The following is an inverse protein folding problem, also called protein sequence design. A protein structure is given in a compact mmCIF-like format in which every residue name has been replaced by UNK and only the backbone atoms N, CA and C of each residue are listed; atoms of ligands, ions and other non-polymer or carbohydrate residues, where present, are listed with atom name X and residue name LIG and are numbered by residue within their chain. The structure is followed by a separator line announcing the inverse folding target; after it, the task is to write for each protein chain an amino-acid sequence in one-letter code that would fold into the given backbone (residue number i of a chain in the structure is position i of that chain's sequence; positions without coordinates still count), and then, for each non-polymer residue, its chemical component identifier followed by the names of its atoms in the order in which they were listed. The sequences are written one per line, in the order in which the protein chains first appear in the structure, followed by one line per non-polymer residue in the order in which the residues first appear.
data_IF_570705481129
#
_entry.id   IF_570705481129
#
_cell.length_a   1.000
_cell.length_b   1.000
_cell.length_c   1.000
_cell.angle_alpha   90.00
_cell.angle_beta   90.00
_cell.angle_gamma   90.00
#
_symmetry.space_group_name_H-M   'P 1'
#
loop_
_entity.id
_entity.type
_entity.pdbx_description
1 polymer ?
#
# COMPACT_ATOMS: atom_id res chain seq x y z
N UNK A 1 44.62 -7.47 -1.92
CA UNK A 1 43.63 -6.58 -1.88
C UNK A 1 42.81 -6.33 -2.62
N UNK A 2 42.70 -7.15 -4.29
CA UNK A 2 41.85 -7.82 -5.07
C UNK A 2 41.07 -9.26 -4.69
N UNK A 3 41.65 -10.08 -3.90
CA UNK A 3 41.29 -11.19 -3.41
C UNK A 3 40.46 -10.52 -2.20
N UNK A 4 40.37 -9.82 -1.45
CA UNK A 4 39.94 -9.10 -0.35
C UNK A 4 38.12 -8.53 -0.60
N UNK A 5 38.83 -7.73 -1.70
CA UNK A 5 37.44 -7.45 -2.51
C UNK A 5 36.74 -8.09 -3.29
N UNK A 6 37.21 -9.35 -4.21
CA UNK A 6 36.10 -10.19 -4.61
C UNK A 6 35.32 -10.86 -3.64
N UNK A 7 35.90 -11.12 -2.13
CA UNK A 7 35.48 -11.89 -1.05
C UNK A 7 34.00 -10.76 -0.28
N UNK A 8 34.36 -9.85 -0.41
CA UNK A 8 33.27 -8.51 0.14
C UNK A 8 32.46 -8.37 -0.68
N UNK A 9 32.77 -8.52 -2.07
CA UNK A 9 31.59 -8.73 -3.37
C UNK A 9 30.74 -9.50 -3.52
N UNK A 10 31.32 -11.42 -3.00
CA UNK A 10 30.53 -12.15 -2.89
C UNK A 10 29.70 -12.19 -1.90
N UNK A 11 30.43 -11.08 -1.00
CA UNK A 11 29.20 -11.05 0.76
C UNK A 11 27.89 -10.44 0.17
N UNK A 12 28.63 -8.99 -0.18
CA UNK A 12 27.34 -8.28 -0.76
C UNK A 12 25.97 -8.61 -1.80
N UNK A 13 26.91 -10.00 -2.54
CA UNK A 13 25.97 -10.31 -3.17
C UNK A 13 24.85 -11.36 -2.86
N UNK A 14 25.42 -12.13 -2.47
CA UNK A 14 24.33 -13.27 -0.62
C UNK A 14 23.26 -12.00 -0.11
N UNK A 15 23.81 -11.13 0.09
CA UNK A 15 22.86 -10.46 0.94
C UNK A 15 21.81 -9.76 0.11
N UNK A 16 22.12 -9.31 -1.06
CA UNK A 16 21.53 -8.79 -2.00
C UNK A 16 20.37 -9.88 -2.05
N UNK A 17 20.88 -11.17 -2.52
CA UNK A 17 20.14 -12.06 -3.44
C UNK A 17 18.68 -12.75 -1.83
N UNK A 18 19.27 -12.33 -0.83
CA UNK A 18 18.32 -12.48 0.59
C UNK A 18 17.69 -11.60 0.86
N UNK A 19 17.73 -10.10 0.36
CA UNK A 19 17.35 -8.96 0.52
C UNK A 19 16.06 -9.40 -0.60
N UNK A 20 16.37 -8.93 -1.66
CA UNK A 20 15.26 -9.59 -2.99
C UNK A 20 14.38 -10.79 -2.76
N UNK A 21 14.62 -11.63 -1.97
CA UNK A 21 13.67 -13.18 -1.87
C UNK A 21 13.16 -12.63 -0.62
N UNK A 22 13.12 -11.91 -0.19
CA UNK A 22 12.29 -11.56 1.20
C UNK A 22 11.63 -10.50 0.87
N UNK A 23 11.73 -9.73 -0.13
CA UNK A 23 11.06 -8.03 -0.56
C UNK A 23 9.38 -8.33 -0.15
N UNK A 24 9.13 -9.22 -0.37
CA UNK A 24 7.85 -9.74 -0.17
C UNK A 24 6.98 -9.27 1.14
N UNK A 25 7.70 -9.80 1.94
CA UNK A 25 7.93 -9.35 3.59
C UNK A 25 6.98 -7.77 3.34
N UNK A 26 7.59 -6.67 2.77
CA UNK A 26 7.04 -5.47 3.26
C UNK A 26 6.15 -5.30 2.60
N UNK A 27 5.67 -5.17 1.19
CA UNK A 27 4.35 -5.01 0.58
C UNK A 27 3.03 -5.86 1.72
N UNK A 28 3.52 -6.90 2.46
CA UNK A 28 2.72 -7.90 3.40
C UNK A 28 2.55 -7.20 5.01
N UNK A 29 3.41 -6.89 5.13
CA UNK A 29 3.50 -5.80 5.89
C UNK A 29 2.53 -4.29 6.00
N UNK A 30 2.35 -3.98 4.86
CA UNK A 30 2.18 -2.80 4.94
C UNK A 30 0.29 -3.55 4.27
N UNK A 31 0.06 -4.55 4.06
CA UNK A 31 -1.23 -4.77 3.94
C UNK A 31 -1.40 -5.28 5.47
N UNK A 32 -0.70 -6.15 6.31
CA UNK A 32 -1.22 -6.26 7.67
C UNK A 32 -1.07 -4.68 8.38
N UNK A 33 -0.37 -3.84 8.17
CA UNK A 33 -0.87 -2.77 8.80
C UNK A 33 -2.45 -2.03 8.44
N UNK A 34 -2.48 -1.75 7.00
CA UNK A 34 -3.89 -1.80 6.47
C UNK A 34 -5.04 -2.50 7.12
N UNK A 35 -4.67 -3.68 7.09
CA UNK A 35 -6.09 -4.68 7.98
C UNK A 35 -6.52 -4.13 9.31
N UNK A 36 -5.27 -3.81 9.91
CA UNK A 36 -5.30 -3.38 11.18
C UNK A 36 -5.40 -1.89 11.35
N UNK A 37 -6.31 -0.85 10.15
CA UNK A 37 -5.87 0.48 10.10
C UNK A 37 -5.18 1.39 10.77
N UNK A 38 -3.81 0.92 11.05
CA UNK A 38 -2.47 1.45 11.36
C UNK A 38 -2.83 3.32 11.00
N UNK A 39 -2.52 3.57 9.76
CA UNK A 39 -2.10 4.90 9.43
C UNK A 39 -3.02 5.59 10.13
N UNK A 40 -4.49 5.54 9.79
CA UNK A 40 -5.36 6.05 10.38
C UNK A 40 -5.75 6.23 12.04
N UNK A 41 -5.22 5.07 12.72
CA UNK A 41 -5.01 5.42 13.96
C UNK A 41 -3.62 6.27 14.49
N UNK A 42 -2.64 6.43 13.96
CA UNK A 42 -1.57 6.89 14.30
C UNK A 42 -1.69 8.46 14.04
N UNK A 43 -2.74 8.79 12.82
CA UNK A 43 -3.01 10.39 12.02
C UNK A 43 -3.77 10.77 12.68
N UNK A 44 -4.69 9.70 14.04
CA UNK A 44 -5.33 10.50 15.02
C UNK A 44 -6.24 12.20 14.46
N UNK A 45 -7.02 12.32 13.20
CA UNK A 45 -7.79 13.10 12.89
C UNK A 45 -7.11 14.75 12.41
N UNK A 46 -5.91 13.87 12.19
CA UNK A 46 -5.07 15.40 11.49
C UNK A 46 -3.55 15.57 12.49
N UNK A 47 -3.82 14.83 13.29
CA UNK A 47 -2.40 14.45 14.49
C UNK A 47 -1.57 13.62 14.37
N UNK A 48 -0.03 13.41 13.81
CA UNK A 48 0.85 12.58 14.03
C UNK A 48 1.58 12.73 14.84
N UNK A 49 1.51 12.27 15.71
CA UNK A 49 2.34 12.41 17.59
C UNK A 49 2.26 10.64 17.42
N UNK A 50 3.86 11.20 17.99
CA UNK A 50 4.65 9.48 18.26
C UNK A 50 3.43 8.70 19.28
N UNK A 51 3.10 7.44 18.83
CA UNK A 51 2.10 6.68 19.66
C UNK A 51 3.33 5.19 20.08
N UNK A 52 3.38 5.17 21.00
CA UNK A 52 3.97 3.51 21.39
C UNK A 52 2.89 1.97 20.66
N UNK A 53 3.59 1.06 20.66
CA UNK A 53 2.88 -0.07 19.93
C UNK A 53 1.87 -0.62 21.53
N UNK A 54 2.14 -0.18 22.39
CA UNK A 54 1.17 -0.53 23.14
C UNK A 54 -0.13 0.09 23.20
N UNK A 55 0.27 1.83 23.08
CA UNK A 55 -0.91 2.29 22.48
C UNK A 55 -2.12 1.63 21.80
N UNK A 56 -1.33 1.71 20.28
CA UNK A 56 -1.80 1.55 19.08
C UNK A 56 -2.19 0.23 19.34
N UNK A 57 -1.49 -0.45 20.30
CA UNK A 57 -2.53 -2.06 20.07
C UNK A 57 -3.91 -1.72 20.70
N UNK A 58 -3.95 -1.19 21.79
CA UNK A 58 -5.52 -0.64 22.57
C UNK A 58 -6.24 -0.17 21.38
N UNK A 59 -5.71 0.97 20.69
CA UNK A 59 -6.35 1.67 19.32
C UNK A 59 -7.14 0.67 18.67
N UNK A 60 -6.30 -0.08 18.56
CA UNK A 60 -6.28 -1.16 17.27
C UNK A 60 -8.00 -2.26 18.14
N UNK A 61 -7.75 -2.24 19.34
CA UNK A 61 -8.64 -3.75 20.21
C UNK A 61 -9.89 -3.07 19.91
N UNK A 62 -9.68 -1.62 20.50
CA UNK A 62 -11.22 -0.86 20.44
C UNK A 62 -11.93 -0.57 18.86
N UNK A 63 -10.71 -0.66 18.34
CA UNK A 63 -11.68 -0.29 16.85
C UNK A 63 -11.67 -1.74 15.89
N UNK A 64 -11.37 -2.31 16.36
CA UNK A 64 -12.16 -3.53 16.04
C UNK A 64 -12.72 -4.38 16.93
N UNK A 65 -13.16 -4.13 18.04
CA UNK A 65 -13.90 -5.00 18.71
C UNK A 65 -13.51 -6.26 19.63
N UNK A 66 -12.22 -6.18 19.45
CA UNK A 66 -11.60 -7.59 20.18
C UNK A 66 -11.48 -7.58 21.43
N UNK A 67 -11.94 -8.92 21.70
CA UNK A 67 -12.17 -9.43 23.66
C UNK A 67 -10.30 -9.00 23.86
N UNK A 68 -9.32 -9.48 23.23
CA UNK A 68 -8.21 -9.51 24.20
C UNK A 68 -7.32 -8.49 23.15
N UNK A 69 -6.56 -8.07 24.03
CA UNK A 69 -5.66 -6.77 23.53
C UNK A 69 -4.30 -7.38 22.65
N UNK A 70 -4.33 -7.04 20.95
CA UNK A 70 -3.43 -7.31 20.37
C UNK A 70 -2.41 -7.39 21.12
N UNK A 71 -0.79 -8.31 20.36
CA UNK A 71 0.18 -8.54 20.84
C UNK A 71 1.30 -7.43 20.06
N UNK A 72 1.48 -6.87 21.27
CA UNK A 72 2.35 -5.70 21.07
C UNK A 72 3.98 -5.90 20.75
N UNK A 73 4.23 -7.02 20.76
CA UNK A 73 5.51 -7.39 20.55
C UNK A 73 5.56 -7.45 18.51
N UNK A 74 4.53 -8.37 18.16
CA UNK A 74 4.24 -8.68 16.83
C UNK A 74 3.97 -7.25 16.00
N UNK A 75 3.10 -6.46 16.54
CA UNK A 75 2.65 -5.15 16.30
C UNK A 75 4.02 -3.96 16.08
N UNK A 76 4.97 -4.22 16.82
CA UNK A 76 6.08 -3.40 17.19
C UNK A 76 7.59 -4.12 15.75
N UNK A 77 6.94 -5.59 15.66
CA UNK A 77 7.64 -5.97 14.62
C UNK A 77 7.05 -5.64 13.19
N UNK A 78 6.21 -5.34 12.59
CA UNK A 78 5.36 -4.82 11.89
C UNK A 78 6.01 -3.72 11.73
N UNK A 79 5.82 -2.68 12.63
CA UNK A 79 6.31 -1.31 12.76
C UNK A 79 7.39 -0.99 12.34
N UNK A 80 8.08 -1.71 12.72
CA UNK A 80 9.77 -1.87 12.60
C UNK A 80 10.37 -2.04 10.96
N UNK A 81 9.83 -3.05 10.62
CA UNK A 81 9.70 -3.23 9.02
C UNK A 81 9.41 -2.13 8.48
N UNK A 82 8.13 -1.64 8.72
CA UNK A 82 7.74 -0.54 7.46
C UNK A 82 8.42 0.45 8.24
N UNK A 83 8.94 0.76 9.12
CA UNK A 83 10.03 1.88 9.42
C UNK A 83 11.16 1.86 8.81
N UNK A 84 11.93 0.58 8.71
CA UNK A 84 12.99 0.87 8.28
C UNK A 84 13.16 0.80 6.68
N UNK A 85 11.96 1.13 6.11
CA UNK A 85 11.42 1.18 4.64
C UNK A 85 10.93 2.59 4.86
N UNK A 86 11.06 3.61 5.56
CA UNK A 86 10.33 4.68 5.26
C UNK A 86 8.98 4.98 5.32
N UNK A 87 8.12 4.05 6.25
CA UNK A 87 6.14 4.78 6.19
C UNK A 87 6.56 4.98 7.41
N UNK A 88 7.04 4.03 8.20
CA UNK A 88 7.11 4.87 9.83
C UNK A 88 8.23 5.65 9.88
N UNK A 89 8.39 6.12 11.20
CA UNK A 89 9.56 7.12 11.89
C UNK A 89 9.73 6.21 13.31
N UNK A 90 10.45 5.63 13.48
CA UNK A 90 10.84 5.26 15.07
C UNK A 90 11.90 5.90 15.61
N UNK A 91 11.00 6.62 17.13
CA UNK A 91 11.35 7.85 17.78
C UNK A 91 11.66 7.09 19.03
N UNK A 92 12.37 7.81 19.78
CA UNK A 92 11.70 7.74 21.73
C UNK A 92 10.90 8.23 21.78
N UNK A 93 10.44 6.84 22.66
CA UNK A 93 9.00 7.71 23.64
C UNK A 93 9.92 8.41 25.05
N UNK A 94 9.18 9.94 24.79
CA UNK A 94 9.48 10.29 26.51
C UNK A 94 10.70 11.12 26.10
N UNK A 95 11.52 10.25 25.31
CA UNK A 95 13.03 10.86 25.51
C UNK A 95 13.51 9.97 26.01
N UNK A 96 13.11 8.50 26.41
CA UNK A 96 13.65 7.21 26.81
C UNK A 96 13.90 6.53 25.83
N UNK A 97 15.44 6.29 25.61
CA UNK A 97 15.86 5.55 24.26
C UNK A 97 15.57 4.07 24.26
N UNK A 98 15.03 3.04 25.39
CA UNK A 98 14.67 1.91 25.43
C UNK A 98 13.12 1.45 24.92
N UNK A 99 12.40 2.74 25.15
CA UNK A 99 11.27 2.54 24.35
C UNK A 99 10.96 3.33 23.13
N UNK A 100 9.98 2.69 22.38
CA UNK A 100 9.84 3.11 21.07
C UNK A 100 8.63 3.71 20.78
N UNK A 101 8.30 4.79 20.06
CA UNK A 101 7.14 5.27 19.66
C UNK A 101 7.26 5.55 17.92
N UNK A 102 5.79 5.60 17.14
CA UNK A 102 6.25 5.79 15.93
C UNK A 102 5.38 6.73 15.49
N UNK A 103 5.36 7.33 14.57
CA UNK A 103 4.55 8.05 13.73
C UNK A 103 4.57 8.09 12.36
N UNK A 104 4.23 8.44 10.97
CA UNK A 104 4.11 8.57 9.86
C UNK A 104 5.04 9.38 9.26
N UNK A 105 5.46 8.96 8.43
CA UNK A 105 6.47 9.94 7.43
C UNK A 105 5.65 9.97 6.52
N UNK A 106 6.33 11.26 5.55
CA UNK A 106 4.96 11.72 4.15
C UNK A 106 4.82 10.29 3.36
N UNK A 107 5.41 9.30 3.40
CA UNK A 107 5.06 8.03 2.59
C UNK A 107 4.03 7.03 3.17
N UNK A 108 3.86 7.59 4.24
CA UNK A 108 3.18 6.33 5.25
C UNK A 108 1.80 7.33 5.10
N UNK A 109 1.81 8.72 5.43
CA UNK A 109 0.48 10.05 5.65
C UNK A 109 -0.07 9.65 3.79
N UNK A 110 0.66 8.97 2.88
CA UNK A 110 -0.25 8.90 1.59
C UNK A 110 -1.59 7.79 1.93
N UNK A 111 -1.31 6.79 2.72
CA UNK A 111 -1.99 5.55 3.54
C UNK A 111 -2.62 5.75 4.45
N UNK A 112 -3.31 7.19 4.81
CA UNK A 112 -4.54 7.42 5.41
C UNK A 112 -5.55 7.96 4.43
N UNK A 113 -6.37 7.89 5.12
CA UNK A 113 -8.13 7.64 4.57
C UNK A 113 -7.96 9.12 4.57
N UNK A 114 -8.39 10.06 3.45
CA UNK A 114 -9.03 11.30 3.45
C UNK A 114 -10.17 11.17 3.61
N UNK A 115 -10.91 12.97 3.43
CA UNK A 115 -12.38 13.34 3.83
C UNK A 115 -13.20 12.21 2.74
N UNK A 116 -12.69 11.83 1.58
CA UNK A 116 -13.71 11.24 1.23
C UNK A 116 -13.53 9.70 0.81
N UNK A 117 -12.89 9.37 1.91
CA UNK A 117 -12.47 7.47 1.96
C UNK A 117 -11.43 7.33 1.07
N UNK A 118 -10.46 8.39 0.44
CA UNK A 118 -9.88 7.31 -0.36
C UNK A 118 -8.50 7.60 0.10
N UNK A 119 -7.35 6.67 0.29
CA UNK A 119 -6.21 6.62 0.25
C UNK A 119 -5.49 5.86 -0.81
N UNK A 120 -3.94 5.84 -1.04
CA UNK A 120 -2.79 5.24 -1.31
C UNK A 120 -2.94 3.13 -0.76
N UNK A 121 -3.30 3.06 0.60
CA UNK A 121 -4.01 2.11 1.01
C UNK A 121 -4.85 0.99 0.36
N UNK A 122 -5.72 1.58 -0.46
CA UNK A 122 -6.50 0.21 -1.30
C UNK A 122 -5.77 0.26 -2.68
N UNK A 123 -5.11 0.60 -2.69
CA UNK A 123 -3.98 0.48 -3.97
C UNK A 123 -2.89 -0.96 -3.43
N UNK A 124 -2.75 -0.24 -2.28
CA UNK A 124 -1.49 -1.66 -2.06
C UNK A 124 -2.55 -2.83 -1.27
N UNK A 125 -4.25 -2.63 -0.73
CA UNK A 125 -4.73 -3.92 -0.40
C UNK A 125 -5.23 -4.88 -1.62
N UNK A 126 -5.25 -3.83 -2.60
CA UNK A 126 -5.91 -4.34 -3.94
C UNK A 126 -4.28 -5.26 -4.30
N UNK A 127 -3.08 -5.03 -4.82
CA UNK A 127 -2.34 -5.39 -5.20
C UNK A 127 -1.69 -6.78 -4.19
N UNK A 128 -2.14 -7.02 -3.02
CA UNK A 128 -2.24 -7.83 -2.29
C UNK A 128 -3.28 -8.62 -2.09
N UNK A 129 -4.21 -8.86 -2.94
CA UNK A 129 -5.17 -9.93 -2.93
C UNK A 129 -4.81 -11.09 -2.88
N UNK A 130 -5.19 -12.23 -2.35
CA UNK A 130 -4.80 -13.41 -3.03
C UNK A 130 -4.87 -13.89 -4.20
N UNK A 131 -5.99 -13.70 -4.93
CA UNK A 131 -6.21 -14.21 -6.62
C UNK A 131 -4.83 -13.37 -7.29
N UNK A 132 -4.84 -12.49 -7.14
CA UNK A 132 -3.37 -11.48 -7.43
C UNK A 132 -2.11 -12.26 -6.82
N UNK A 133 -1.86 -12.60 -5.67
CA UNK A 133 -0.54 -13.36 -5.11
C UNK A 133 -0.52 -14.68 -5.80
N UNK A 134 -1.20 -15.49 -5.91
CA UNK A 134 -1.62 -16.65 -6.60
C UNK A 134 -1.24 -16.23 -7.98
N UNK A 135 -1.70 -15.44 -8.81
CA UNK A 135 -0.80 -15.17 -10.35
C UNK A 135 0.47 -14.81 -10.50
N UNK A 136 0.52 -14.19 -9.29
CA UNK A 136 2.43 -13.76 -9.15
C UNK A 136 3.19 -15.18 -9.27
N UNK A 137 2.78 -16.36 -8.76
CA UNK A 137 3.37 -17.44 -8.60
C UNK A 137 3.48 -18.11 -9.84
N UNK A 138 3.25 -17.92 -10.86
CA UNK A 138 2.89 -18.18 -12.36
C UNK A 138 3.41 -17.22 -13.00
N UNK A 139 3.83 -16.20 -13.08
CA UNK A 139 4.24 -15.20 -13.76
C UNK A 139 5.60 -16.33 -15.45
N UNK A 140 6.21 -17.10 -14.75
CA UNK A 140 6.99 -17.54 -15.40
C UNK A 140 6.64 -18.34 -16.64
N UNK A 141 4.98 -18.72 -16.74
CA UNK A 141 4.63 -19.56 -17.40
C UNK A 141 3.82 -18.73 -18.71
N UNK A 142 3.55 -17.20 -18.77
CA UNK A 142 3.81 -16.17 -19.53
C UNK A 142 4.41 -15.84 -20.40
N UNK A 143 5.75 -16.63 -19.93
CA UNK A 143 6.90 -16.37 -20.92
C UNK A 143 6.59 -17.73 -21.89
N UNK A 144 6.17 -18.59 -21.50
CA UNK A 144 6.05 -20.46 -21.98
C UNK A 144 4.90 -20.47 -22.85
N UNK A 145 4.29 -19.58 -22.43
CA UNK A 145 2.74 -19.79 -23.79
C UNK A 145 1.93 -17.79 -23.60
N UNK A 146 2.54 -17.14 -24.66
CA UNK A 146 2.13 -16.11 -24.36
C UNK A 146 0.36 -15.57 -25.05
N UNK A 147 0.00 -16.68 -25.29
CA UNK A 147 -1.33 -16.37 -25.42
C UNK A 147 -2.20 -16.22 -24.04
N UNK A 148 -1.88 -17.04 -23.10
CA UNK A 148 -2.72 -16.99 -21.96
C UNK A 148 -2.36 -15.91 -20.80
N UNK A 149 -2.49 -15.07 -20.40
CA UNK A 149 -2.02 -14.04 -18.96
C UNK A 149 -1.73 -15.21 -17.86
N UNK A 150 -0.97 -15.18 -16.61
CA UNK A 150 -1.22 -16.08 -15.79
C UNK A 150 -2.21 -15.91 -14.92
N UNK A 151 -3.08 -14.53 -14.82
CA UNK A 151 -4.15 -14.66 -13.68
C UNK A 151 -5.39 -15.30 -14.66
N UNK A 152 -5.50 -15.76 -15.79
CA UNK A 152 -6.41 -16.43 -16.63
C UNK A 152 -5.64 -17.51 -16.33
N UNK A 153 -4.40 -17.96 -16.47
CA UNK A 153 -4.56 -19.41 -16.27
C UNK A 153 -4.47 -20.05 -14.87
N UNK A 154 -4.38 -18.81 -13.66
CA UNK A 154 -4.99 -19.45 -12.19
C UNK A 154 -6.33 -19.80 -12.18
N UNK A 155 -7.13 -18.61 -12.59
CA UNK A 155 -8.47 -18.29 -12.02
C UNK A 155 -9.41 -18.77 -13.35
N UNK A 156 -9.13 -19.07 -14.06
CA UNK A 156 -10.08 -18.99 -15.50
C UNK A 156 -10.69 -18.02 -16.60
N UNK A 157 -10.59 -17.19 -15.80
CA UNK A 157 -10.90 -15.80 -16.44
C UNK A 157 -9.78 -14.48 -16.25
N UNK A 158 -10.06 -13.48 -17.13
CA UNK A 158 -9.20 -12.13 -17.18
C UNK A 158 -9.39 -11.60 -15.88
N UNK A 159 -8.67 -10.67 -15.33
CA UNK A 159 -8.69 -10.06 -13.97
C UNK A 159 -10.12 -8.89 -13.70
N UNK A 160 -10.48 -8.43 -14.74
CA UNK A 160 -11.27 -7.47 -14.75
C UNK A 160 -12.75 -8.39 -15.25
N UNK A 161 -13.00 -9.24 -16.00
CA UNK A 161 -13.88 -10.15 -15.32
C UNK A 161 -13.97 -10.64 -13.96
N UNK A 162 -12.78 -11.08 -13.59
CA UNK A 162 -12.83 -11.65 -12.04
C UNK A 162 -13.72 -10.55 -11.09
N UNK A 163 -12.69 -9.33 -11.35
CA UNK A 163 -13.68 -7.94 -10.22
C UNK A 163 -15.37 -8.05 -10.25
N UNK A 164 -15.44 -7.89 -11.57
CA UNK A 164 -17.22 -7.76 -12.21
C UNK A 164 -17.89 -8.88 -11.34
N UNK A 165 -17.34 -10.40 -11.40
CA UNK A 165 -18.36 -11.29 -10.54
C UNK A 165 -18.09 -11.16 -9.38
N UNK A 166 -16.91 -10.67 -8.07
CA UNK A 166 -16.72 -10.46 -6.82
C UNK A 166 -16.70 -9.01 -6.65
N UNK A 167 -17.96 -8.41 -6.18
CA UNK A 167 -18.62 -7.14 -5.78
C UNK A 167 -17.59 -6.47 -4.64
N UNK A 168 -16.73 -7.59 -3.84
CA UNK A 168 -16.04 -6.72 -2.62
C UNK A 168 -14.63 -6.72 -3.48
N UNK A 169 -14.12 -7.32 -4.27
CA UNK A 169 -13.22 -7.12 -4.85
C UNK A 169 -12.91 -5.98 -6.30
N UNK A 170 -14.31 -5.88 -6.87
CA UNK A 170 -14.67 -4.88 -7.91
C UNK A 170 -14.79 -3.17 -6.87
N UNK A 171 -15.26 -3.34 -5.62
CA UNK A 171 -15.34 -1.84 -4.68
C UNK A 171 -13.67 -1.67 -4.68
N UNK A 172 -13.22 -2.69 -3.84
CA UNK A 172 -11.51 -2.16 -3.26
C UNK A 172 -10.81 -2.00 -4.92
N UNK A 173 -11.17 -2.75 -6.39
CA UNK A 173 -10.51 -2.02 -7.05
C UNK A 173 -10.88 -0.61 -7.54
N UNK A 174 -11.93 -0.20 -7.76
CA UNK A 174 -12.51 1.08 -7.70
C UNK A 174 -11.92 1.99 -6.84
N UNK A 175 -11.82 1.61 -5.49
CA UNK A 175 -11.11 2.71 -4.43
C UNK A 175 -9.88 2.85 -4.51
N UNK A 176 -9.12 1.79 -5.15
CA UNK A 176 -7.89 1.61 -5.54
C UNK A 176 -7.42 2.63 -6.66
N UNK A 177 -8.27 2.54 -7.36
CA UNK A 177 -8.38 3.23 -8.87
C UNK A 177 -8.67 5.02 -8.10
N UNK A 178 -9.45 5.25 -7.76
CA UNK A 178 -9.63 6.60 -7.26
C UNK A 178 -8.79 7.23 -5.86
N UNK A 179 -8.71 6.39 -5.56
CA UNK A 179 -7.39 6.66 -4.28
C UNK A 179 -5.52 6.88 -5.27
N UNK A 180 -5.60 6.92 -6.21
CA UNK A 180 -4.72 6.80 -7.05
C UNK A 180 -4.68 8.07 -7.98
N UNK A 181 -6.10 8.31 -9.22
CA UNK A 181 -6.15 8.91 -9.62
C UNK A 181 -6.72 10.39 -9.49
N UNK A 182 -7.62 10.53 -7.86
CA UNK A 182 -7.26 11.65 -7.53
C UNK A 182 -6.59 12.41 -7.10
N UNK A 183 -5.75 12.56 -6.58
CA UNK A 183 -4.49 13.31 -5.75
C UNK A 183 -3.66 13.44 -7.52
N UNK A 184 -3.54 12.72 -7.96
CA UNK A 184 -2.78 13.08 -9.58
C UNK A 184 -3.76 13.84 -10.21
N UNK A 185 -4.83 14.20 -10.18
CA UNK A 185 -5.92 14.72 -10.62
C UNK A 185 -5.98 15.91 -10.61
N UNK A 186 -5.90 16.13 -8.73
CA UNK A 186 -5.80 17.52 -8.36
C UNK A 186 -4.31 18.43 -9.09
N UNK A 187 -3.22 17.60 -8.89
CA UNK A 187 -2.26 18.41 -9.14
C UNK A 187 -2.05 18.66 -10.48
N UNK A 188 -2.66 17.68 -11.68
CA UNK A 188 -2.64 17.76 -13.13
C UNK A 188 -3.21 19.20 -13.24
N UNK A 189 -4.66 19.48 -12.28
CA UNK A 189 -5.51 20.59 -12.49
C UNK A 189 -4.84 21.65 -12.14
N UNK A 190 -4.28 21.82 -11.03
CA UNK A 190 -3.25 23.48 -10.79
C UNK A 190 -2.18 23.61 -11.65
N UNK A 191 -1.75 23.05 -12.96
CA UNK A 191 -0.87 23.06 -13.64
C UNK A 191 -1.26 23.44 -15.29
N UNK A 192 -2.51 22.51 -15.54
CA UNK A 192 -3.15 21.76 -16.86
C UNK A 192 -4.03 22.88 -17.03
N UNK A 193 -4.34 24.04 -17.84
CA UNK A 193 -5.75 24.77 -18.03
C UNK A 193 -6.46 24.14 -19.32
N UNK A 194 -5.80 22.80 -19.80
CA UNK A 194 -6.47 22.32 -21.40
C UNK A 194 -7.99 22.47 -21.22
N UNK A 195 -8.10 22.13 -20.00
CA UNK A 195 -9.44 21.73 -19.86
C UNK A 195 -10.75 22.93 -19.03
N UNK A 196 -10.36 23.96 -19.78
CA UNK A 196 -10.75 25.84 -19.32
C UNK A 196 -11.65 25.77 -20.55
N UNK A 197 -12.45 26.62 -20.04
CA UNK A 197 -13.71 27.04 -21.29
C UNK A 197 -13.42 27.32 -22.45
N UNK A 198 -12.56 27.84 -23.12
CA UNK A 198 -12.13 28.05 -24.62
C UNK A 198 -12.04 27.30 -25.33
N UNK A 199 -13.05 25.95 -25.72
CA UNK A 199 -13.30 25.54 -26.88
C UNK A 199 -13.95 24.23 -26.69
N UNK A 200 -13.54 23.62 -25.83
CA UNK A 200 -14.21 22.30 -25.36
C UNK A 200 -15.33 22.09 -25.25
N UNK A 201 -15.74 21.36 -26.57
CA UNK A 201 -17.72 21.29 -26.56
C UNK A 201 -17.79 19.43 -25.72
N UNK A 202 -16.91 18.69 -26.37
CA UNK A 202 -16.87 16.94 -25.55
C UNK A 202 -15.89 16.74 -24.83
N UNK A 203 -15.68 15.96 -24.08
CA UNK A 203 -14.79 15.77 -23.01
C UNK A 203 -15.16 14.33 -23.03
N UNK A 204 -14.30 12.80 -23.08
CA UNK A 204 -14.89 11.49 -23.01
C UNK A 204 -13.97 11.10 -21.89
N UNK A 205 -14.07 10.51 -20.93
CA UNK A 205 -12.72 9.90 -20.22
C UNK A 205 -13.31 7.88 -20.45
N UNK A 206 -12.72 7.87 -21.85
CA UNK A 206 -12.46 6.70 -21.50
C UNK A 206 -11.55 5.41 -20.98
N UNK A 207 -12.68 4.54 -19.91
CA UNK A 207 -11.88 3.49 -18.64
C UNK A 207 -12.00 4.56 -17.88
N UNK A 208 -12.69 5.54 -17.32
CA UNK A 208 -12.66 6.55 -15.87
C UNK A 208 -13.42 5.44 -14.85
N UNK A 209 -13.09 4.80 -14.71
CA UNK A 209 -14.05 3.37 -13.44
C UNK A 209 -15.21 4.28 -12.87
N UNK A 210 -15.16 4.99 -11.51
CA UNK A 210 -15.90 5.74 -11.13
C UNK A 210 -16.38 6.94 -11.23
N UNK A 211 -15.87 7.54 -12.83
CA UNK A 211 -16.24 9.07 -12.98
C UNK A 211 -15.52 9.96 -12.44
N UNK A 212 -14.47 9.42 -11.06
CA UNK A 212 -13.82 10.07 -9.73
C UNK A 212 -13.20 11.46 -10.45
N UNK A 213 -12.04 11.63 -11.42
CA UNK A 213 -11.07 12.43 -12.36
C UNK A 213 -12.70 13.21 -13.39
N UNK A 214 -13.12 12.65 -14.25
CA UNK A 214 -14.30 13.47 -14.49
C UNK A 214 -14.62 14.29 -14.09
N UNK A 215 -15.38 14.35 -12.95
CA UNK A 215 -16.06 14.90 -11.68
C UNK A 215 -15.02 16.30 -11.20
N UNK A 216 -13.95 16.18 -11.49
CA UNK A 216 -13.45 17.53 -11.11
C UNK A 216 -12.87 18.14 -12.15
N UNK A 217 -13.08 18.00 -13.68
CA UNK A 217 -12.93 19.31 -14.54
C UNK A 217 -14.31 19.64 -15.01
#
# INVERSE_FOLDING_TARGET
VERGREMDDDKEARLTIMYLANLISVPMALHAALKLNLPDLVWQEGTNLPISAKQLAGLVQTKLGLPTQPDTVNLQRILRVLASHGVFEEVPENGNQAAKAFRLTNVGQTLVTDCQGLSLGAYVMRNCLDPLVQAWTRLHESVLDPSQEAFKKVHGLPVYEYYIKDPACNSLMQRAMSGLSVPFMKALLESYDGFGSDGLKTIVDVGGGTGSCMAMI
#
